data_IF_777692001935
#
_entry.id   IF_777692001935
#
_cell.length_a   1.000
_cell.length_b   1.000
_cell.length_c   1.000
_cell.angle_alpha   90.00
_cell.angle_beta   90.00
_cell.angle_gamma   90.00
#
_symmetry.space_group_name_H-M   'P 1'
#
loop_
_entity.id
_entity.type
_entity.pdbx_description
1 polymer ?
#
# COMPACT_ATOMS: atom_id res chain seq x y z
N UNK A 1 -52.80 -33.42 47.53
CA UNK A 1 -51.09 -33.55 47.92
C UNK A 1 -50.81 -33.73 46.94
N UNK A 2 -49.86 -33.98 45.79
CA UNK A 2 -48.50 -32.74 45.94
C UNK A 2 -48.52 -32.31 44.21
N UNK A 3 -48.26 -30.67 44.57
CA UNK A 3 -47.89 -30.09 43.19
C UNK A 3 -46.41 -30.39 42.99
N UNK A 4 -45.61 -31.15 42.00
CA UNK A 4 -44.45 -30.95 41.39
C UNK A 4 -43.91 -30.29 40.62
N UNK A 5 -43.47 -28.77 40.86
CA UNK A 5 -43.11 -28.03 39.93
C UNK A 5 -41.48 -28.75 39.22
N UNK A 6 -41.53 -28.86 38.29
CA UNK A 6 -39.69 -28.84 37.58
C UNK A 6 -39.30 -27.47 36.72
N UNK A 7 -38.83 -26.91 37.00
CA UNK A 7 -37.90 -25.85 36.82
C UNK A 7 -37.11 -26.24 35.69
N UNK A 8 -37.24 -26.12 34.68
CA UNK A 8 -35.86 -27.09 33.68
C UNK A 8 -34.52 -25.66 33.84
N UNK A 9 -33.72 -25.92 33.92
CA UNK A 9 -32.66 -24.88 33.64
C UNK A 9 -32.43 -24.77 32.36
N UNK A 10 -31.79 -23.43 31.78
CA UNK A 10 -31.29 -23.47 30.68
C UNK A 10 -29.93 -22.79 30.61
N UNK A 11 -29.23 -23.58 30.38
CA UNK A 11 -27.92 -23.28 30.34
C UNK A 11 -27.51 -22.52 29.26
N UNK A 12 -27.27 -20.99 29.39
CA UNK A 12 -26.79 -20.12 28.38
C UNK A 12 -25.33 -19.96 28.49
N UNK A 13 -24.89 -20.86 27.07
CA UNK A 13 -23.46 -20.50 26.91
C UNK A 13 -23.03 -19.78 26.75
N UNK A 14 -22.46 -18.68 26.96
CA UNK A 14 -21.70 -17.44 26.35
C UNK A 14 -20.24 -17.97 25.63
N UNK A 15 -20.47 -18.33 24.17
CA UNK A 15 -19.12 -18.38 23.57
C UNK A 15 -17.95 -17.02 23.58
N UNK A 16 -17.47 -17.17 24.80
CA UNK A 16 -16.33 -16.33 24.74
C UNK A 16 -15.55 -15.95 23.66
N UNK A 17 -15.95 -15.43 22.53
CA UNK A 17 -14.39 -14.92 21.21
C UNK A 17 -13.64 -14.73 21.44
N UNK A 18 -12.96 -14.91 21.60
CA UNK A 18 -11.31 -14.59 22.01
C UNK A 18 -10.81 -13.12 20.99
N UNK A 19 -10.87 -12.24 21.60
CA UNK A 19 -10.27 -10.68 21.09
C UNK A 19 -8.99 -10.98 20.71
N UNK A 20 -8.37 -11.31 19.44
CA UNK A 20 -7.33 -11.82 18.99
C UNK A 20 -6.65 -10.37 19.04
N UNK A 21 -5.87 -10.08 20.32
CA UNK A 21 -5.13 -8.65 19.63
C UNK A 21 -4.04 -8.37 18.63
N UNK A 22 -4.89 -7.68 17.61
CA UNK A 22 -3.90 -7.35 16.69
C UNK A 22 -3.25 -6.38 17.16
N UNK A 23 -1.48 -6.34 17.76
CA UNK A 23 -0.53 -5.76 17.69
C UNK A 23 -0.87 -4.67 16.53
N UNK A 24 -0.55 -3.29 16.90
CA UNK A 24 -0.44 -2.23 15.72
C UNK A 24 0.80 -1.87 15.77
N UNK A 25 1.80 -2.93 14.98
CA UNK A 25 2.95 -2.37 14.72
C UNK A 25 2.92 -1.09 14.18
N UNK A 26 3.51 -0.03 14.52
CA UNK A 26 3.83 1.10 14.59
C UNK A 26 4.35 1.67 12.93
N UNK A 27 4.03 1.86 12.02
CA UNK A 27 4.77 2.10 10.50
C UNK A 27 4.76 3.44 10.59
N UNK A 28 6.35 3.32 10.02
CA UNK A 28 6.84 5.28 10.06
C UNK A 28 6.32 6.23 9.12
N UNK A 29 5.84 7.06 9.52
CA UNK A 29 5.13 7.94 8.23
C UNK A 29 5.85 7.86 6.98
N UNK A 30 7.12 7.87 6.76
CA UNK A 30 7.72 7.62 5.23
C UNK A 30 7.71 6.75 4.86
N UNK A 31 7.54 5.38 5.62
CA UNK A 31 6.94 4.19 4.83
C UNK A 31 5.27 4.47 4.44
N UNK A 32 4.28 5.44 5.08
CA UNK A 32 2.70 5.09 4.99
C UNK A 32 2.94 6.29 3.59
N UNK A 33 3.57 7.41 3.51
CA UNK A 33 4.13 7.84 2.36
C UNK A 33 4.14 7.45 1.25
N UNK A 34 5.33 6.85 0.82
CA UNK A 34 6.05 5.69 0.04
C UNK A 34 5.13 5.00 -0.38
N UNK A 35 4.42 4.00 0.44
CA UNK A 35 3.16 2.87 0.10
C UNK A 35 2.01 3.98 -0.81
N UNK A 36 1.74 5.16 -0.08
CA UNK A 36 0.83 5.87 -1.24
C UNK A 36 1.05 6.44 -2.46
N UNK A 37 2.42 6.93 -2.57
CA UNK A 37 3.01 6.28 -3.75
C UNK A 37 3.54 5.35 -5.26
N UNK A 38 3.31 4.53 -4.10
CA UNK A 38 3.34 3.17 -4.78
C UNK A 38 1.85 2.28 -5.28
N UNK A 39 0.98 2.70 -4.57
CA UNK A 39 -0.26 2.69 -5.18
C UNK A 39 -0.42 3.37 -6.01
N UNK A 40 -0.44 4.35 -6.33
CA UNK A 40 -0.11 5.34 -7.69
C UNK A 40 0.89 4.61 -8.78
N UNK A 41 1.31 3.88 -8.78
CA UNK A 41 2.01 3.08 -10.11
C UNK A 41 1.21 2.80 -11.22
N UNK A 42 1.41 3.38 -12.41
CA UNK A 42 0.76 2.94 -13.46
C UNK A 42 0.78 1.34 -13.63
N UNK A 43 -0.26 0.38 -13.73
CA UNK A 43 -0.26 -0.64 -14.20
C UNK A 43 -0.09 -0.68 -15.48
N UNK A 44 -0.91 0.04 -15.85
CA UNK A 44 -1.28 -0.25 -17.89
C UNK A 44 -0.93 1.03 -18.31
N UNK A 45 -0.29 0.93 -19.67
CA UNK A 45 0.33 1.84 -20.31
C UNK A 45 -0.51 3.11 -20.75
N UNK A 46 -0.32 3.94 -20.20
CA UNK A 46 -0.85 5.18 -20.89
C UNK A 46 -1.06 5.43 -22.46
N UNK A 47 -2.42 5.32 -22.67
CA UNK A 47 -2.94 5.28 -24.21
C UNK A 47 -3.34 3.90 -24.62
N UNK A 48 -2.80 2.75 -23.83
CA UNK A 48 -2.29 1.56 -24.04
C UNK A 48 -1.75 1.27 -25.07
N UNK A 49 0.24 2.04 -25.14
CA UNK A 49 1.02 1.90 -26.47
C UNK A 49 2.33 1.26 -25.30
N UNK A 50 2.93 0.08 -25.33
CA UNK A 50 3.67 -0.79 -24.67
C UNK A 50 5.10 -0.05 -25.95
N UNK A 51 5.40 1.24 -25.41
CA UNK A 51 6.40 1.59 -26.11
C UNK A 51 7.49 1.91 -25.35
N UNK A 52 8.58 2.60 -25.59
CA UNK A 52 10.27 2.61 -24.97
C UNK A 52 10.11 3.54 -23.64
N UNK A 53 9.07 4.52 -23.58
CA UNK A 53 9.02 5.15 -22.38
C UNK A 53 7.99 4.26 -21.05
N UNK A 54 7.20 3.37 -21.70
CA UNK A 54 6.49 2.81 -20.90
C UNK A 54 7.67 1.55 -20.24
N UNK A 55 8.02 0.94 -21.03
CA UNK A 55 9.06 0.13 -20.22
C UNK A 55 10.51 0.83 -19.63
N UNK A 56 10.54 2.04 -20.16
CA UNK A 56 11.44 2.62 -18.75
C UNK A 56 10.87 2.88 -17.89
N UNK A 57 9.93 3.22 -17.62
CA UNK A 57 8.57 3.67 -16.46
C UNK A 57 8.95 2.39 -15.50
N UNK A 58 8.30 1.31 -16.01
CA UNK A 58 8.40 -0.26 -15.61
C UNK A 58 9.38 -0.56 -15.44
N UNK A 59 10.70 -0.39 -15.54
CA UNK A 59 12.64 -0.98 -15.29
C UNK A 59 12.85 0.09 -14.02
N UNK A 60 12.69 1.22 -14.01
CA UNK A 60 12.93 2.06 -13.01
C UNK A 60 11.96 1.93 -11.89
N UNK A 61 10.60 1.39 -12.24
CA UNK A 61 9.63 1.38 -10.74
C UNK A 61 10.72 -0.16 -9.99
N UNK A 62 10.56 -1.26 -10.59
CA UNK A 62 11.05 -2.41 -10.04
C UNK A 62 12.31 -2.15 -10.01
N UNK A 63 13.49 -1.45 -10.51
CA UNK A 63 14.70 -0.39 -9.61
C UNK A 63 14.24 -0.04 -8.57
N UNK A 64 13.89 1.00 -8.76
CA UNK A 64 13.64 1.42 -6.93
C UNK A 64 12.66 0.93 -5.48
N UNK A 65 12.18 -0.41 -6.41
CA UNK A 65 11.42 -1.16 -5.29
C UNK A 65 13.06 -2.36 -4.92
N UNK A 66 13.71 -2.56 -5.66
CA UNK A 66 15.06 -3.23 -5.53
C UNK A 66 16.01 -2.49 -4.54
N UNK A 67 16.44 -1.27 -4.63
CA UNK A 67 17.28 -0.34 -4.20
C UNK A 67 16.28 -0.38 -2.65
N UNK A 68 15.45 -0.04 -2.67
CA UNK A 68 14.66 0.02 -1.01
C UNK A 68 15.06 -1.26 -0.64
N UNK A 69 14.86 -2.10 -0.98
CA UNK A 69 14.92 -3.73 -0.41
C UNK A 69 16.21 -4.21 -0.13
N UNK A 70 17.25 -3.33 -0.69
CA UNK A 70 18.46 -3.29 -0.36
C UNK A 70 18.91 -2.49 0.89
N UNK A 71 18.15 -1.01 0.56
CA UNK A 71 18.58 -0.47 1.96
C UNK A 71 18.26 -0.57 3.16
N UNK A 72 16.99 -0.84 3.28
CA UNK A 72 16.13 -1.69 4.57
C UNK A 72 17.04 -2.56 5.12
N UNK A 73 17.69 -3.32 4.16
CA UNK A 73 17.88 -4.61 4.83
C UNK A 73 19.70 -4.36 5.25
N UNK A 74 20.22 -3.63 4.63
CA UNK A 74 21.52 -2.24 4.74
C UNK A 74 21.31 -1.40 6.38
N UNK A 75 19.84 -0.78 6.52
CA UNK A 75 19.56 -0.06 7.31
C UNK A 75 20.06 -0.66 8.96
N UNK A 76 20.80 0.18 9.70
CA UNK A 76 21.29 0.32 10.69
C UNK A 76 20.44 0.80 12.06
N UNK A 77 19.83 1.98 11.90
CA UNK A 77 19.09 2.49 12.90
C UNK A 77 17.41 2.78 12.23
N UNK A 78 16.47 3.55 13.01
CA UNK A 78 15.59 4.03 12.40
C UNK A 78 15.39 5.04 11.35
N UNK A 79 16.34 6.25 11.53
CA UNK A 79 16.64 7.24 10.46
C UNK A 79 17.15 6.94 9.21
N UNK A 80 18.00 5.70 9.20
CA UNK A 80 18.31 4.63 7.88
C UNK A 80 17.15 4.35 6.98
N UNK A 81 15.97 3.66 8.47
CA UNK A 81 14.83 3.13 7.74
C UNK A 81 13.73 4.19 6.91
N UNK A 82 13.85 5.64 7.95
CA UNK A 82 13.25 7.01 7.16
C UNK A 82 13.52 7.21 5.79
N UNK A 83 15.07 7.64 5.78
CA UNK A 83 15.75 8.16 4.48
C UNK A 83 15.16 6.82 3.81
N UNK A 84 15.44 5.98 3.74
CA UNK A 84 14.90 4.49 2.61
C UNK A 84 13.58 4.81 2.14
N UNK A 85 12.57 5.04 2.79
CA UNK A 85 11.20 5.05 2.78
C UNK A 85 11.07 6.71 2.06
N UNK A 86 11.65 7.74 2.49
CA UNK A 86 11.43 8.58 2.02
C UNK A 86 11.76 8.75 0.34
N UNK A 87 12.94 8.79 0.24
CA UNK A 87 13.59 8.71 -1.04
C UNK A 87 12.98 7.47 -1.95
N UNK A 88 12.63 6.03 -1.42
CA UNK A 88 11.78 5.24 -2.04
C UNK A 88 10.72 5.98 -2.66
N UNK A 89 9.75 7.08 -1.80
CA UNK A 89 8.43 7.84 -2.41
C UNK A 89 8.48 8.41 -2.96
N UNK A 90 10.18 9.23 -3.13
CA UNK A 90 10.27 10.40 -3.87
C UNK A 90 10.90 10.07 -5.45
N UNK A 91 11.57 8.89 -6.03
CA UNK A 91 11.70 7.89 -6.88
C UNK A 91 10.50 7.55 -7.55
N UNK A 92 9.56 6.87 -6.58
CA UNK A 92 8.15 6.58 -7.36
C UNK A 92 7.37 7.81 -8.18
N UNK A 93 7.61 8.59 -7.29
CA UNK A 93 6.88 10.03 -7.88
C UNK A 93 7.92 10.69 -8.86
N UNK A 94 8.74 10.77 -8.49
CA UNK A 94 9.81 11.13 -9.77
C UNK A 94 9.26 10.43 -11.25
N UNK A 95 9.82 9.31 -11.36
CA UNK A 95 9.38 8.03 -12.30
C UNK A 95 8.12 8.75 -12.80
N UNK A 96 6.89 8.24 -12.01
CA UNK A 96 5.69 8.22 -12.28
C UNK A 96 5.10 9.97 -13.36
N UNK A 97 6.06 10.90 -12.83
CA UNK A 97 5.89 12.46 -13.13
C UNK A 97 6.76 12.06 -14.64
N UNK A 98 8.20 11.85 -14.82
CA UNK A 98 8.93 11.43 -15.83
C UNK A 98 7.77 10.79 -17.17
N UNK A 99 7.42 9.99 -16.69
CA UNK A 99 6.37 8.96 -18.03
C UNK A 99 5.47 9.51 -18.30
N UNK A 100 4.13 10.22 -17.11
CA UNK A 100 3.52 11.28 -17.65
C UNK A 100 3.82 12.19 -18.79
N UNK A 101 4.64 13.16 -18.18
CA UNK A 101 5.42 14.29 -18.71
C UNK A 101 5.89 13.76 -20.47
N UNK A 102 6.28 12.49 -20.27
CA UNK A 102 6.61 11.92 -21.50
C UNK A 102 5.86 11.32 -22.55
N UNK A 103 4.34 11.21 -21.81
CA UNK A 103 3.58 10.56 -22.61
C UNK A 103 2.44 12.37 -23.21
N UNK A 104 1.73 13.05 -22.31
CA UNK A 104 1.50 13.96 -22.37
C UNK A 104 2.11 14.90 -23.76
N UNK A 105 3.63 15.16 -23.41
CA UNK A 105 4.21 15.55 -24.54
C UNK A 105 3.64 14.82 -26.18
N UNK A 106 3.19 14.25 -26.06
CA UNK A 106 2.65 13.01 -27.84
C UNK A 106 1.45 13.50 -27.76
N UNK A 107 0.52 13.81 -26.75
CA UNK A 107 -0.67 13.97 -26.87
C UNK A 107 -1.92 13.17 -26.02
N UNK A 108 -1.37 12.10 -25.08
CA UNK A 108 -1.93 10.97 -24.47
C UNK A 108 -2.68 11.97 -23.26
N UNK A 109 -3.83 11.48 -23.06
CA UNK A 109 -4.32 12.17 -21.52
C UNK A 109 -3.77 11.03 -20.94
N UNK A 110 -3.88 11.44 -19.81
CA UNK A 110 -3.90 10.69 -17.72
C UNK A 110 -4.89 10.81 -17.44
N UNK A 111 -5.52 9.45 -17.27
CA UNK A 111 -7.06 9.30 -16.35
C UNK A 111 -6.51 9.70 -14.94
N UNK A 112 -6.83 10.76 -14.44
CA UNK A 112 -7.47 11.02 -13.34
C UNK A 112 -8.65 10.65 -12.60
N UNK A 113 -8.67 9.15 -11.50
CA UNK A 113 -9.62 8.55 -10.76
C UNK A 113 -9.33 8.88 -9.28
N UNK A 114 -10.77 9.85 -9.65
CA UNK A 114 -11.03 10.66 -8.19
C UNK A 114 -12.16 9.54 -7.65
N UNK A 115 -11.54 8.77 -6.61
CA UNK A 115 -12.52 8.34 -5.76
C UNK A 115 -13.49 9.11 -4.95
N UNK A 116 -14.61 9.22 -4.93
CA UNK A 116 -15.41 10.17 -4.30
C UNK A 116 -16.20 9.23 -3.18
N UNK A 117 -15.69 8.77 -1.67
CA UNK A 117 -16.37 8.78 -0.24
C UNK A 117 -15.75 7.42 -0.64
N UNK A 118 -14.98 7.17 0.70
CA UNK A 118 -15.50 5.98 1.42
C UNK A 118 -15.31 6.58 2.83
#
# INVERSE_FOLDING_TARGET
MKQTKIIGAAALAIATIPAAAMAVVPTLYEEQAARAEEERIIQTPLGGIDGKHWYNYRANVNETQKELAGDLRGASDIEDQRDAWEEYGTELRHERSTYVKAMVKRGYRVPTVYIEGI
#
